data_IF_818299980258
#
_entry.id   IF_818299980258
#
_cell.length_a   1.000
_cell.length_b   1.000
_cell.length_c   1.000
_cell.angle_alpha   90.00
_cell.angle_beta   90.00
_cell.angle_gamma   90.00
#
_symmetry.space_group_name_H-M   'P 1'
#
loop_
_entity.id
_entity.type
_entity.pdbx_description
1 polymer ?
#
# COMPACT_ATOMS: atom_id res chain seq x y z
N UNK A 1 -6.26 90.67 -23.94
CA UNK A 1 -5.96 89.33 -24.49
C UNK A 1 -4.85 88.40 -24.73
N UNK A 2 -4.72 87.68 -23.71
CA UNK A 2 -3.76 86.50 -23.30
C UNK A 2 -4.65 85.28 -23.27
N UNK A 3 -4.51 84.59 -24.46
CA UNK A 3 -4.82 83.08 -24.65
C UNK A 3 -3.87 82.13 -24.30
N UNK A 4 -3.79 82.07 -22.74
CA UNK A 4 -3.32 80.53 -22.01
C UNK A 4 -3.78 79.04 -22.48
N UNK A 5 -2.57 78.41 -22.86
CA UNK A 5 -2.59 77.71 -23.97
C UNK A 5 -1.80 76.62 -22.39
N UNK A 6 -3.25 75.85 -21.77
CA UNK A 6 -2.80 74.24 -21.21
C UNK A 6 -2.41 73.20 -21.68
N UNK A 7 -1.73 72.20 -21.87
CA UNK A 7 -1.42 71.14 -22.09
C UNK A 7 -1.35 70.49 -21.20
N UNK A 8 -2.47 69.48 -21.14
CA UNK A 8 -2.71 68.27 -20.22
C UNK A 8 -2.04 67.18 -20.62
N UNK A 9 -0.99 66.86 -19.96
CA UNK A 9 0.15 65.86 -20.44
C UNK A 9 -0.67 64.18 -19.68
N UNK A 10 -1.41 63.51 -20.48
CA UNK A 10 -1.51 61.73 -20.06
C UNK A 10 -1.11 61.57 -20.03
N UNK A 11 -0.43 60.75 -19.12
CA UNK A 11 0.30 59.86 -18.18
C UNK A 11 -0.23 58.61 -18.41
N UNK A 12 0.60 57.85 -19.64
CA UNK A 12 0.01 56.80 -19.70
C UNK A 12 0.62 55.60 -18.27
N UNK A 13 0.38 55.58 -17.28
CA UNK A 13 0.74 54.09 -16.28
C UNK A 13 0.67 52.87 -16.99
N UNK A 14 1.68 52.34 -17.17
CA UNK A 14 1.61 50.79 -17.18
C UNK A 14 1.65 50.06 -16.37
N UNK A 15 0.29 49.59 -15.78
CA UNK A 15 0.07 48.79 -14.74
C UNK A 15 0.95 47.36 -15.31
N UNK A 16 2.37 46.86 -15.40
CA UNK A 16 2.98 45.57 -15.32
C UNK A 16 2.60 44.87 -14.22
N UNK A 17 1.09 44.10 -14.08
CA UNK A 17 0.85 43.67 -13.32
C UNK A 17 2.05 42.16 -13.62
N UNK A 18 2.74 42.04 -11.94
CA UNK A 18 3.52 41.14 -11.34
C UNK A 18 2.62 39.88 -11.46
N UNK A 19 2.06 38.72 -12.32
CA UNK A 19 1.60 37.29 -11.44
C UNK A 19 2.33 36.73 -10.46
N UNK A 20 2.33 36.85 -9.40
CA UNK A 20 3.25 36.09 -8.30
C UNK A 20 2.68 34.91 -8.74
N UNK A 21 3.40 33.80 -9.69
CA UNK A 21 3.27 32.54 -9.75
C UNK A 21 3.78 32.20 -7.91
N UNK A 22 2.89 31.94 -7.21
CA UNK A 22 3.12 31.14 -5.95
C UNK A 22 3.30 29.80 -6.55
N UNK A 23 4.75 29.74 -6.02
CA UNK A 23 4.92 27.91 -6.36
C UNK A 23 4.84 27.50 -5.58
N UNK A 24 3.89 26.87 -6.07
CA UNK A 24 3.08 26.11 -4.47
C UNK A 24 3.88 24.88 -4.21
N UNK A 25 4.80 25.16 -3.60
CA UNK A 25 6.17 24.28 -2.67
C UNK A 25 4.90 23.35 -1.67
N UNK A 26 4.29 22.16 -2.65
CA UNK A 26 3.24 21.32 -1.43
C UNK A 26 4.79 20.74 -0.94
N UNK A 27 4.24 21.26 0.07
CA UNK A 27 4.97 20.74 1.91
C UNK A 27 4.69 19.24 1.29
N UNK A 28 6.11 18.75 0.97
CA UNK A 28 6.14 17.18 1.21
C UNK A 28 6.87 17.32 2.65
N UNK A 29 5.39 17.11 3.40
CA UNK A 29 5.44 16.56 4.58
C UNK A 29 6.40 15.69 4.88
N UNK A 30 7.34 15.52 5.93
CA UNK A 30 7.90 14.41 6.23
C UNK A 30 6.97 13.77 6.52
N UNK A 31 5.60 13.40 5.94
CA UNK A 31 4.65 12.01 6.42
C UNK A 31 5.49 11.18 6.46
N UNK A 32 5.90 10.80 7.66
CA UNK A 32 6.05 9.32 7.99
C UNK A 32 6.39 8.56 7.07
N UNK A 33 7.63 8.24 6.89
CA UNK A 33 8.38 7.34 5.58
C UNK A 33 7.51 6.16 6.06
N UNK A 34 6.52 5.75 5.48
CA UNK A 34 5.45 4.32 5.45
C UNK A 34 6.69 3.36 4.93
N UNK A 35 7.03 2.49 6.12
CA UNK A 35 7.95 1.25 5.78
C UNK A 35 7.96 0.56 5.33
N UNK A 36 6.79 0.79 4.26
CA UNK A 36 6.26 -0.36 3.57
C UNK A 36 7.85 -0.46 2.48
N UNK A 37 7.51 -1.93 2.54
CA UNK A 37 8.07 -2.49 1.44
C UNK A 37 7.50 -2.18 -0.07
N UNK A 38 8.34 -3.00 -0.89
CA UNK A 38 8.04 -2.04 -2.78
C UNK A 38 7.14 -2.31 -2.94
N UNK A 39 5.55 -2.74 -2.10
CA UNK A 39 4.09 -2.97 -2.16
C UNK A 39 3.58 -2.20 -1.56
N UNK A 40 2.58 -1.08 -1.87
CA UNK A 40 1.94 0.08 -1.45
C UNK A 40 0.07 -0.83 -1.44
N UNK A 41 0.50 -2.20 -1.46
CA UNK A 41 -0.70 -2.44 -0.99
C UNK A 41 -1.73 -2.19 0.28
N UNK A 42 -2.99 -1.91 0.33
CA UNK A 42 -3.28 -2.13 1.83
C UNK A 42 -4.87 -2.73 1.69
N UNK A 43 -4.68 -3.43 2.88
CA UNK A 43 -5.45 -4.40 3.37
C UNK A 43 -5.44 -5.87 2.86
N UNK A 44 -6.11 -6.74 3.43
CA UNK A 44 -5.74 -8.30 3.53
C UNK A 44 -6.12 -8.34 1.67
N UNK A 45 -7.48 -8.35 1.40
CA UNK A 45 -7.39 -8.49 0.16
C UNK A 45 -6.85 -8.00 -1.11
N UNK A 46 -6.47 -6.61 -0.62
CA UNK A 46 -5.48 -6.27 -1.79
C UNK A 46 -4.38 -6.93 -1.82
N UNK A 47 -3.63 -7.26 -0.86
CA UNK A 47 -2.46 -7.77 -0.70
C UNK A 47 -2.96 -9.06 -1.96
N UNK A 48 -3.89 -10.16 -1.06
CA UNK A 48 -4.09 -11.20 -1.52
C UNK A 48 -3.77 -11.63 -3.11
N UNK A 49 -4.61 -10.01 -3.81
CA UNK A 49 -4.80 -10.20 -5.55
C UNK A 49 -3.80 -10.29 -5.98
N UNK A 50 -3.12 -9.23 -5.32
CA UNK A 50 -1.79 -8.51 -6.41
C UNK A 50 -0.51 -9.61 -5.88
N UNK A 51 -0.24 -10.29 -4.44
CA UNK A 51 0.81 -11.16 -4.62
C UNK A 51 0.65 -12.35 -4.13
N UNK A 52 -0.53 -12.87 -4.09
CA UNK A 52 -0.46 -14.28 -3.05
C UNK A 52 -1.28 -14.88 -4.14
N UNK A 53 -2.45 -14.59 -5.45
CA UNK A 53 -3.23 -15.12 -5.97
C UNK A 53 -2.55 -15.86 -7.26
N UNK A 54 -1.40 -15.04 -7.70
CA UNK A 54 -0.49 -15.55 -8.64
C UNK A 54 -0.01 -16.97 -8.73
N UNK A 55 -0.15 -17.33 -7.38
CA UNK A 55 0.23 -19.08 -7.36
C UNK A 55 -0.78 -19.90 -6.93
N UNK A 56 -1.59 -18.96 -5.64
CA UNK A 56 -2.83 -19.66 -4.56
C UNK A 56 -3.95 -20.08 -5.18
N UNK A 57 -4.06 -18.76 -6.65
CA UNK A 57 -5.54 -18.72 -7.16
C UNK A 57 -6.75 -17.63 -6.77
N UNK A 58 -7.34 -17.36 -7.86
CA UNK A 58 -8.63 -16.44 -6.78
C UNK A 58 -9.11 -16.94 -5.98
N UNK A 59 -9.48 -17.99 -6.03
CA UNK A 59 -10.50 -18.96 -5.46
C UNK A 59 -9.89 -19.88 -3.86
N UNK A 60 -8.60 -19.43 -4.07
CA UNK A 60 -7.26 -20.23 -2.88
C UNK A 60 -7.60 -21.67 -2.76
N UNK A 61 -7.98 -22.29 -3.51
CA UNK A 61 -7.58 -23.46 -4.26
C UNK A 61 -5.94 -24.08 -4.14
N UNK A 62 -5.14 -23.60 -4.75
CA UNK A 62 -3.88 -23.70 -4.94
C UNK A 62 -4.35 -24.52 -6.70
N UNK A 63 -3.33 -24.90 -7.07
CA UNK A 63 -2.87 -25.66 -8.40
C UNK A 63 -2.18 -26.62 -8.53
N UNK A 64 -2.35 -27.87 -8.94
CA UNK A 64 -1.29 -28.92 -9.54
C UNK A 64 -1.13 -29.17 -10.30
N UNK A 65 0.19 -29.55 -11.01
CA UNK A 65 0.42 -29.43 -12.67
C UNK A 65 2.27 -29.80 -12.47
N UNK A 66 2.82 -28.15 -13.55
CA UNK A 66 4.21 -28.59 -13.33
C UNK A 66 4.71 -27.91 -12.20
N UNK A 67 3.88 -27.17 -10.65
CA UNK A 67 4.23 -27.20 -9.77
C UNK A 67 3.11 -27.05 -8.62
N UNK A 68 3.20 -27.55 -7.56
CA UNK A 68 2.48 -27.52 -6.55
C UNK A 68 1.76 -26.53 -5.61
N UNK A 69 1.05 -26.45 -5.86
CA UNK A 69 0.76 -24.54 -4.85
C UNK A 69 -0.42 -24.85 -3.60
N UNK A 70 -0.42 -25.24 -2.52
CA UNK A 70 -1.39 -25.51 -1.53
C UNK A 70 -2.61 -24.96 -1.70
N UNK A 71 -3.65 -25.63 -1.40
CA UNK A 71 -4.88 -24.56 -0.80
C UNK A 71 -4.36 -23.97 0.34
N UNK A 72 -5.22 -22.77 0.16
CA UNK A 72 -5.43 -22.03 1.33
C UNK A 72 -6.94 -21.94 1.56
N UNK A 73 -7.85 -22.05 1.05
CA UNK A 73 -9.03 -22.36 1.05
C UNK A 73 -9.22 -23.77 2.14
N UNK A 74 -10.17 -23.58 3.02
CA UNK A 74 -10.71 -24.91 4.34
C UNK A 74 -9.22 -24.83 4.49
N UNK A 75 -8.34 -24.55 4.67
CA UNK A 75 -7.25 -25.23 5.50
C UNK A 75 -7.05 -24.75 7.15
N UNK A 76 -7.38 -26.55 7.49
CA UNK A 76 -6.98 -26.63 9.10
C UNK A 76 -5.17 -25.70 9.64
N UNK A 77 -4.25 -25.88 8.70
CA UNK A 77 -3.09 -25.13 8.86
C UNK A 77 -3.03 -23.56 9.32
N UNK A 78 -4.13 -22.90 8.79
CA UNK A 78 -4.39 -21.67 9.36
C UNK A 78 -5.19 -21.15 10.50
N UNK A 79 -5.45 -22.21 11.65
CA UNK A 79 -6.41 -22.37 12.55
C UNK A 79 -5.09 -21.53 13.54
N UNK A 80 -3.90 -21.63 13.36
CA UNK A 80 -2.91 -21.72 14.49
C UNK A 80 -1.82 -20.00 13.37
N UNK A 81 -2.12 -18.87 14.20
CA UNK A 81 -2.38 -17.53 13.23
C UNK A 81 -0.30 -17.48 13.12
N UNK A 82 0.52 -18.22 14.21
CA UNK A 82 1.66 -18.02 13.97
C UNK A 82 2.50 -18.34 12.90
N UNK A 83 1.46 -19.88 12.19
CA UNK A 83 1.72 -20.89 10.78
C UNK A 83 2.06 -20.31 9.66
N UNK A 84 1.01 -19.01 9.53
CA UNK A 84 1.08 -18.70 7.83
C UNK A 84 1.59 -17.03 8.15
N UNK A 85 2.01 -16.35 9.55
CA UNK A 85 2.51 -15.20 9.51
C UNK A 85 4.63 -15.44 9.28
N UNK A 86 4.70 -17.07 9.40
CA UNK A 86 6.28 -17.77 9.78
C UNK A 86 6.01 -18.05 7.95
N UNK A 87 5.36 -18.61 7.74
CA UNK A 87 5.37 -19.20 6.25
C UNK A 87 5.69 -17.95 5.03
N UNK A 88 5.01 -16.73 5.61
CA UNK A 88 5.09 -15.68 4.61
C UNK A 88 6.21 -14.62 5.35
N UNK A 89 7.10 -14.48 5.82
CA UNK A 89 7.73 -14.12 6.22
C UNK A 89 9.14 -14.52 6.17
N UNK A 90 8.97 -15.97 6.28
CA UNK A 90 11.02 -16.32 5.91
C UNK A 90 10.60 -17.62 4.83
N UNK A 91 9.43 -17.81 4.29
CA UNK A 91 9.28 -18.35 2.92
C UNK A 91 9.50 -20.30 3.74
N UNK A 92 8.64 -20.75 2.45
CA UNK A 92 8.80 -22.19 2.74
C UNK A 92 9.02 -23.55 1.41
N UNK A 93 9.54 -24.11 1.31
CA UNK A 93 10.13 -24.95 0.38
C UNK A 93 9.39 -23.78 -1.32
N UNK A 94 8.92 -24.11 -2.17
CA UNK A 94 9.00 -23.66 -3.16
C UNK A 94 8.28 -22.12 -2.75
N UNK A 95 7.70 -21.68 -1.76
CA UNK A 95 7.19 -20.45 -1.35
C UNK A 95 8.50 -19.55 -1.38
N UNK A 96 8.65 -18.25 -1.64
CA UNK A 96 9.67 -17.36 -1.76
C UNK A 96 9.01 -16.99 -0.07
N UNK A 97 10.58 -16.15 0.49
CA UNK A 97 9.96 -15.24 1.70
C UNK A 97 9.69 -13.69 0.93
N UNK A 98 8.63 -13.33 1.99
CA UNK A 98 7.94 -12.25 1.25
C UNK A 98 8.36 -10.73 2.87
N UNK A 99 9.06 -11.57 3.54
CA UNK A 99 9.08 -10.72 4.72
C UNK A 99 10.26 -9.14 4.42
N UNK A 100 10.82 -9.58 3.61
CA UNK A 100 11.65 -7.89 3.20
C UNK A 100 10.85 -6.62 2.51
N UNK A 101 9.57 -7.68 1.62
CA UNK A 101 8.65 -7.11 0.44
C UNK A 101 7.24 -6.49 1.24
N UNK A 102 6.94 -7.02 2.73
CA UNK A 102 5.98 -6.77 3.14
C UNK A 102 5.73 -6.35 4.04
N UNK A 103 5.59 -4.86 5.09
CA UNK A 103 5.75 -4.40 5.98
C UNK A 103 4.75 -5.08 6.83
N UNK A 104 5.14 -5.23 8.25
CA UNK A 104 4.12 -6.29 9.35
C UNK A 104 2.60 -6.10 9.80
N UNK A 105 2.42 -4.40 9.53
CA UNK A 105 1.05 -4.88 8.85
C UNK A 105 0.42 -5.34 8.10
N UNK A 106 1.30 -5.18 6.93
CA UNK A 106 0.93 -5.86 5.25
C UNK A 106 0.47 -7.56 5.59
N UNK A 107 1.91 -7.93 6.07
CA UNK A 107 1.50 -9.52 6.56
C UNK A 107 0.39 -9.51 7.70
N UNK A 108 0.05 -9.00 8.46
CA UNK A 108 -1.06 -9.35 9.18
C UNK A 108 -2.39 -8.91 8.95
N UNK A 109 -2.49 -7.87 7.77
CA UNK A 109 -3.76 -7.76 6.93
C UNK A 109 -4.12 -8.86 6.03
N UNK A 110 -2.89 -9.42 5.93
CA UNK A 110 -3.02 -10.76 4.20
C UNK A 110 -3.46 -11.87 4.83
N UNK A 111 -2.59 -11.89 6.25
CA UNK A 111 -2.88 -13.45 7.24
C UNK A 111 -4.49 -13.32 7.56
N UNK A 112 -4.88 -12.37 8.40
CA UNK A 112 -6.15 -11.98 8.81
C UNK A 112 -7.31 -12.13 7.38
N UNK A 113 -6.79 -11.57 6.55
CA UNK A 113 -7.87 -11.94 5.34
C UNK A 113 -7.74 -13.44 4.39
N UNK A 114 -6.51 -14.16 4.82
CA UNK A 114 -7.11 -16.02 4.34
C UNK A 114 -7.66 -16.76 5.17
N UNK A 115 -7.46 -16.53 6.99
CA UNK A 115 -7.99 -16.76 8.03
C UNK A 115 -9.40 -16.86 7.77
N UNK A 116 -10.10 -15.42 7.35
CA UNK A 116 -11.41 -15.27 7.74
C UNK A 116 -12.08 -15.45 6.93
N UNK A 117 -11.62 -16.10 5.23
CA UNK A 117 -12.22 -15.61 3.64
C UNK A 117 -11.34 -17.38 3.46
N UNK A 118 -12.34 -17.85 1.84
CA UNK A 118 -12.31 -19.14 1.00
C UNK A 118 -12.76 -19.79 2.02
N UNK A 119 -13.83 -19.59 2.83
CA UNK A 119 -14.46 -21.25 3.72
C UNK A 119 -13.67 -21.08 5.16
N UNK A 120 -12.23 -20.42 5.21
CA UNK A 120 -11.99 -20.41 6.69
C UNK A 120 -12.98 -19.57 7.23
N UNK A 121 -12.90 -19.89 9.27
CA UNK A 121 -13.32 -19.01 9.98
C UNK A 121 -13.18 -18.57 11.61
N UNK A 122 -11.44 -18.62 11.10
CA UNK A 122 -10.63 -18.12 12.24
C UNK A 122 -10.34 -16.83 12.66
N UNK A 123 -10.88 -16.27 13.95
CA UNK A 123 -11.28 -14.98 13.91
C UNK A 123 -10.41 -14.60 15.40
N UNK A 124 -9.69 -15.05 15.51
CA UNK A 124 -8.57 -14.27 16.25
C UNK A 124 -7.47 -14.03 15.95
N UNK A 125 -6.92 -12.18 15.64
CA UNK A 125 -6.67 -11.27 15.08
C UNK A 125 -5.23 -11.34 14.92
N UNK A 126 -4.15 -11.61 14.22
CA UNK A 126 -2.76 -10.99 14.11
C UNK A 126 -2.89 -9.99 13.92
N UNK A 127 -2.01 -9.13 14.58
CA UNK A 127 -1.39 -8.00 15.00
C UNK A 127 -0.43 -7.62 14.40
N UNK A 128 0.49 -6.21 13.97
CA UNK A 128 1.71 -5.67 13.55
C UNK A 128 2.84 -6.40 14.60
N UNK A 129 2.45 -6.08 15.81
CA UNK A 129 3.13 -6.62 16.87
C UNK A 129 3.61 -8.40 16.99
N UNK A 130 2.67 -9.08 16.90
CA UNK A 130 2.61 -10.41 16.33
C UNK A 130 3.55 -10.83 15.41
N UNK A 131 3.47 -10.23 14.04
CA UNK A 131 4.48 -10.30 12.88
C UNK A 131 5.77 -10.06 13.32
N UNK A 132 6.32 -8.52 13.88
CA UNK A 132 7.10 -8.30 14.31
C UNK A 132 8.24 -9.33 15.50
N UNK A 133 7.37 -9.97 16.01
CA UNK A 133 8.01 -11.13 17.01
C UNK A 133 8.37 -12.27 16.17
N UNK A 134 7.75 -12.73 15.11
CA UNK A 134 8.19 -13.43 14.71
C UNK A 134 9.08 -13.46 12.86
N UNK A 135 9.71 -11.88 13.36
CA UNK A 135 11.46 -11.78 12.54
C UNK A 135 12.51 -12.22 12.57
#
# INVERSE_FOLDING_TARGET
MRVGLVVAAVGLGLCVSSAAFADGAQDMGAGAMNRGGPYDFKGGQAIYTNVCQGCHMPDAKGAAGAGMYPALAKNEKLETAGYPVAVITHGQKAMPSFGTLLNDQQVADVVNYIRTNFGNKYKDKVSPADVKAQR
#
